data_IF_604114395468
#
_entry.id   IF_604114395468
#
_cell.length_a   1.000
_cell.length_b   1.000
_cell.length_c   1.000
_cell.angle_alpha   90.00
_cell.angle_beta   90.00
_cell.angle_gamma   90.00
#
_symmetry.space_group_name_H-M   'P 1'
#
loop_
_entity.id
_entity.type
_entity.pdbx_description
1 polymer ?
#
# COMPACT_ATOMS: atom_id res chain seq x y z
N UNK A 1 8.32 -28.47 0.20
CA UNK A 1 8.34 -29.45 1.46
C UNK A 1 8.60 -27.57 2.12
N UNK A 2 7.60 -27.17 2.96
CA UNK A 2 7.51 -26.20 3.58
C UNK A 2 8.59 -26.07 5.05
N UNK A 3 8.71 -24.75 5.87
CA UNK A 3 8.56 -24.70 7.23
C UNK A 3 8.67 -23.14 7.28
N UNK A 4 7.36 -22.40 7.62
CA UNK A 4 7.17 -21.24 7.96
C UNK A 4 7.75 -21.19 9.75
N UNK A 5 8.82 -19.78 9.79
CA UNK A 5 9.55 -20.05 11.27
C UNK A 5 8.12 -18.82 11.95
N UNK A 6 8.17 -19.65 12.96
CA UNK A 6 7.01 -18.49 14.50
C UNK A 6 8.07 -17.90 15.12
N UNK A 7 7.45 -16.32 15.33
CA UNK A 7 8.13 -15.53 16.47
C UNK A 7 7.05 -15.23 17.39
N UNK A 8 7.25 -15.86 18.60
CA UNK A 8 6.22 -15.11 20.10
C UNK A 8 6.83 -13.78 20.07
N UNK A 9 5.67 -13.24 20.48
CA UNK A 9 5.50 -12.03 21.03
C UNK A 9 5.49 -11.90 22.90
N UNK A 10 6.57 -11.09 23.19
CA UNK A 10 6.74 -10.67 24.88
C UNK A 10 6.71 -9.62 25.14
N UNK A 11 6.12 -8.76 25.34
CA UNK A 11 5.87 -7.23 26.18
C UNK A 11 6.83 -6.60 26.02
N UNK A 12 6.02 -5.50 25.04
CA UNK A 12 7.43 -4.34 24.56
C UNK A 12 8.31 -5.10 23.44
N UNK A 13 7.70 -5.69 22.52
CA UNK A 13 8.34 -6.32 21.73
C UNK A 13 8.33 -4.94 20.00
N UNK A 14 9.61 -4.36 19.74
CA UNK A 14 9.67 -4.22 18.20
C UNK A 14 9.31 -4.82 16.85
N UNK A 15 8.07 -4.70 16.31
CA UNK A 15 7.45 -5.54 15.45
C UNK A 15 8.23 -5.54 13.96
N UNK A 16 8.61 -6.47 13.59
CA UNK A 16 9.23 -6.01 12.22
C UNK A 16 8.36 -6.72 11.24
N UNK A 17 8.09 -6.19 10.10
CA UNK A 17 7.31 -6.24 8.83
C UNK A 17 8.01 -6.75 7.86
N UNK A 18 7.80 -7.65 6.97
CA UNK A 18 8.81 -7.66 5.83
C UNK A 18 7.81 -7.76 4.70
N UNK A 19 8.62 -7.20 3.50
CA UNK A 19 7.35 -6.57 2.12
C UNK A 19 8.54 -7.44 0.99
N UNK A 20 8.27 -7.62 0.36
CA UNK A 20 8.59 -8.53 -1.00
C UNK A 20 8.41 -7.61 -2.26
N UNK A 21 9.28 -7.05 -3.13
CA UNK A 21 8.88 -6.77 -4.63
C UNK A 21 9.23 -8.08 -5.39
N UNK A 22 8.10 -8.04 -6.52
CA UNK A 22 8.02 -9.00 -7.64
C UNK A 22 7.88 -8.30 -8.78
N UNK A 23 8.28 -8.74 -9.71
CA UNK A 23 8.71 -8.51 -10.88
C UNK A 23 7.57 -8.31 -12.10
N UNK A 24 6.94 -7.17 -12.37
CA UNK A 24 5.64 -6.87 -13.48
C UNK A 24 5.71 -5.78 -14.08
N UNK A 25 5.10 -5.22 -15.23
CA UNK A 25 5.10 -4.30 -16.42
C UNK A 25 4.89 -3.18 -16.08
N UNK A 26 5.20 -1.69 -16.58
CA UNK A 26 5.53 -0.55 -16.28
C UNK A 26 4.06 0.05 -16.24
N UNK A 27 3.91 0.58 -15.31
CA UNK A 27 3.66 2.44 -15.10
C UNK A 27 3.52 2.38 -13.66
N UNK A 28 3.93 3.87 -13.16
CA UNK A 28 3.85 4.08 -11.78
C UNK A 28 2.47 3.74 -11.21
N UNK A 29 2.67 2.83 -10.33
CA UNK A 29 1.27 2.50 -9.85
C UNK A 29 1.40 3.06 -8.76
N UNK A 30 0.46 3.38 -8.19
CA UNK A 30 0.50 4.22 -6.76
C UNK A 30 -0.65 3.75 -6.28
N UNK A 31 -0.88 3.76 -4.39
CA UNK A 31 -2.06 3.56 -3.67
C UNK A 31 -2.15 4.19 -2.72
N UNK A 32 -2.84 5.11 -2.32
CA UNK A 32 -2.92 6.01 -1.28
C UNK A 32 -4.33 5.69 -0.50
N UNK A 33 -3.85 5.50 0.69
CA UNK A 33 -5.06 5.68 1.59
C UNK A 33 -5.14 7.42 1.81
N UNK A 34 -6.54 7.86 1.71
CA UNK A 34 -6.97 8.77 2.12
C UNK A 34 -8.24 9.03 3.31
N UNK A 35 -8.42 9.49 4.09
CA UNK A 35 -9.11 9.40 4.94
C UNK A 35 -10.37 10.13 5.06
N UNK A 36 -10.56 10.56 3.96
CA UNK A 36 -12.01 11.75 3.36
C UNK A 36 -12.47 12.82 4.39
N UNK A 37 -11.44 13.02 4.89
CA UNK A 37 -12.16 15.00 5.78
C UNK A 37 -12.21 13.82 6.86
N UNK A 38 -11.58 12.81 7.29
CA UNK A 38 -11.99 12.28 8.84
C UNK A 38 -13.13 11.28 9.03
N UNK A 39 -14.30 11.00 7.76
CA UNK A 39 -15.13 10.33 7.93
C UNK A 39 -14.31 8.77 7.95
N UNK A 40 -13.51 8.72 7.06
CA UNK A 40 -12.13 7.30 7.26
C UNK A 40 -11.51 7.32 8.19
N UNK A 41 -11.90 5.91 9.26
CA UNK A 41 -10.90 5.78 10.14
C UNK A 41 -10.09 4.45 10.31
N UNK A 42 -9.08 4.63 10.21
CA UNK A 42 -8.62 2.81 10.48
C UNK A 42 -8.40 2.55 11.85
N UNK A 43 -9.07 2.75 12.63
CA UNK A 43 -9.13 2.44 14.24
C UNK A 43 -9.95 3.01 14.43
N UNK A 44 -10.33 2.41 15.82
CA UNK A 44 -11.21 2.49 17.14
C UNK A 44 -12.45 2.21 17.20
N UNK A 45 -12.13 1.08 15.71
CA UNK A 45 -14.26 0.31 15.34
C UNK A 45 -14.51 -0.29 16.56
N UNK A 46 -15.93 0.33 16.37
CA UNK A 46 -16.66 -0.91 17.71
C UNK A 46 -17.01 -1.93 17.60
N UNK A 47 -16.22 -3.10 17.86
CA UNK A 47 -16.27 -4.62 17.83
C UNK A 47 -17.42 -5.10 18.38
N UNK A 48 -18.16 -4.08 19.00
CA UNK A 48 -19.00 -4.98 19.51
C UNK A 48 -20.75 -4.64 18.99
N UNK A 49 -20.68 -3.95 18.27
CA UNK A 49 -21.90 -3.52 17.25
C UNK A 49 -21.46 -4.77 15.76
N UNK A 50 -23.08 -5.20 15.80
CA UNK A 50 -23.32 -5.98 14.14
C UNK A 50 -23.77 -5.20 13.32
N UNK A 51 -23.76 -5.03 12.15
CA UNK A 51 -23.74 -4.31 11.31
C UNK A 51 -25.07 -5.19 10.36
N UNK A 52 -24.61 -6.00 9.82
CA UNK A 52 -25.32 -7.16 9.16
C UNK A 52 -25.40 -8.93 9.60
N UNK A 53 -26.40 -9.84 8.69
CA UNK A 53 -26.08 -11.03 8.73
C UNK A 53 -26.29 -11.58 7.36
N UNK A 54 -26.55 -10.99 6.29
CA UNK A 54 -26.66 -10.83 4.83
C UNK A 54 -25.75 -9.90 4.14
N UNK A 55 -25.01 -10.46 3.00
CA UNK A 55 -24.38 -10.01 2.15
C UNK A 55 -24.97 -8.88 1.33
N UNK A 56 -26.26 -8.49 1.58
CA UNK A 56 -26.51 -7.29 0.53
C UNK A 56 -26.12 -5.95 0.44
N UNK A 57 -24.88 -5.99 0.51
CA UNK A 57 -23.78 -4.78 0.57
C UNK A 57 -23.65 -4.34 -1.13
N UNK A 58 -24.18 -5.70 -2.17
CA UNK A 58 -24.26 -5.71 -3.73
C UNK A 58 -23.88 -4.59 -4.73
N UNK A 59 -24.74 -3.42 -3.80
CA UNK A 59 -25.12 -1.53 -4.56
C UNK A 59 -25.58 -1.18 -3.14
N UNK A 60 -25.12 0.56 -3.72
CA UNK A 60 -25.20 1.62 -2.85
C UNK A 60 -23.59 1.43 -2.08
N UNK A 61 -23.54 2.78 -1.74
CA UNK A 61 -22.02 3.49 -1.20
C UNK A 61 -22.35 3.74 0.42
N UNK A 62 -20.95 3.52 1.41
CA UNK A 62 -21.17 3.00 2.19
C UNK A 62 -20.46 3.76 3.64
N UNK A 63 -19.84 4.95 2.58
CA UNK A 63 -18.47 6.00 3.46
C UNK A 63 -19.39 6.58 4.60
N UNK A 64 -20.59 6.25 4.79
CA UNK A 64 -21.69 6.94 6.04
C UNK A 64 -21.23 5.94 7.04
N UNK A 65 -20.77 4.52 7.18
CA UNK A 65 -21.45 3.52 7.79
C UNK A 65 -19.50 4.05 9.04
N UNK A 66 -19.92 3.48 10.43
CA UNK A 66 -18.63 3.81 11.25
C UNK A 66 -17.75 2.35 10.68
N UNK A 67 -17.98 1.53 10.34
CA UNK A 67 -16.83 1.02 9.55
C UNK A 67 -16.41 1.52 7.99
N UNK A 68 -16.55 2.59 8.02
CA UNK A 68 -15.94 2.94 6.90
C UNK A 68 -14.28 3.57 6.92
N UNK A 69 -13.52 2.67 6.36
CA UNK A 69 -11.83 3.14 6.42
C UNK A 69 -11.35 4.53 5.77
N UNK A 70 -12.17 4.74 4.77
CA UNK A 70 -11.39 5.86 4.09
C UNK A 70 -11.35 5.62 2.61
N UNK A 71 -10.44 6.33 1.67
CA UNK A 71 -10.33 6.12 0.11
C UNK A 71 -9.13 5.30 0.00
N UNK A 72 -8.93 4.84 -1.26
CA UNK A 72 -7.49 4.51 -1.43
C UNK A 72 -7.78 4.64 -2.86
N UNK A 73 -7.09 5.48 -3.48
CA UNK A 73 -6.63 6.47 -4.25
C UNK A 73 -5.58 5.38 -5.14
N UNK A 74 -5.67 5.28 -6.36
CA UNK A 74 -5.29 4.03 -7.36
C UNK A 74 -4.96 5.56 -8.93
N UNK A 75 -3.57 5.28 -8.94
CA UNK A 75 -3.33 5.69 -10.49
C UNK A 75 -2.19 4.30 -10.91
N UNK A 76 -2.19 4.03 -12.15
CA UNK A 76 -1.61 2.47 -13.21
C UNK A 76 -2.75 2.35 -13.86
N UNK A 77 -2.04 1.39 -14.39
CA UNK A 77 -3.08 0.40 -15.59
C UNK A 77 -4.23 -0.17 -15.33
N UNK A 78 -5.01 -0.12 -16.56
CA UNK A 78 -6.25 -1.27 -15.99
C UNK A 78 -6.41 -2.59 -15.52
N UNK A 79 -7.40 -3.11 -15.41
CA UNK A 79 -7.14 -4.39 -14.57
C UNK A 79 -6.33 -4.93 -13.79
N UNK A 80 -5.91 -4.13 -13.20
CA UNK A 80 -4.80 -4.08 -12.27
C UNK A 80 -5.68 -5.25 -11.25
N UNK A 81 -5.11 -6.14 -10.37
CA UNK A 81 -5.96 -6.76 -9.45
C UNK A 81 -5.49 -6.74 -8.22
N UNK A 82 -6.19 -6.11 -7.42
CA UNK A 82 -5.62 -5.73 -5.93
C UNK A 82 -6.14 -6.60 -4.84
N UNK A 83 -5.16 -7.97 -4.08
CA UNK A 83 -5.39 -8.86 -3.76
C UNK A 83 -5.40 -8.42 -2.23
N UNK A 84 -6.33 -9.21 -1.61
CA UNK A 84 -6.75 -8.11 0.06
C UNK A 84 -6.50 -10.12 0.97
N UNK A 85 -5.06 -9.59 1.89
CA UNK A 85 -4.82 -11.17 2.87
C UNK A 85 -4.30 -10.68 3.95
N UNK A 86 -5.14 -11.30 5.01
CA UNK A 86 -4.56 -10.99 6.31
C UNK A 86 -3.69 -11.57 6.56
N UNK A 87 -2.48 -10.43 7.22
CA UNK A 87 -1.75 -10.60 7.75
C UNK A 87 -1.49 -10.13 9.32
N UNK A 88 -2.77 -10.32 10.40
CA UNK A 88 -3.02 -9.87 11.49
C UNK A 88 -3.35 -11.34 12.00
N UNK A 89 -3.45 -11.28 13.66
CA UNK A 89 -3.40 -12.51 14.09
C UNK A 89 -4.65 -13.39 13.69
N UNK A 90 -4.45 -14.99 14.18
CA UNK A 90 -5.67 -15.69 13.49
C UNK A 90 -6.34 -16.33 14.62
N UNK A 91 -7.68 -15.52 14.19
CA UNK A 91 -8.93 -16.04 15.19
C UNK A 91 -8.51 -17.78 15.39
N UNK A 92 -8.72 -17.84 17.18
CA UNK A 92 -8.97 -19.22 17.56
C UNK A 92 -10.17 -19.36 18.51
N UNK A 93 -10.41 -20.63 19.00
CA UNK A 93 -11.25 -21.30 19.32
C UNK A 93 -12.87 -20.87 18.81
N UNK A 94 -13.90 -21.81 18.97
CA UNK A 94 -15.22 -22.08 17.92
C UNK A 94 -14.98 -22.99 16.72
N UNK A 95 -15.42 -22.33 15.67
CA UNK A 95 -14.98 -23.28 14.41
C UNK A 95 -14.46 -21.75 13.22
N UNK A 96 -13.36 -20.55 13.56
CA UNK A 96 -12.77 -20.05 13.01
C UNK A 96 -12.66 -20.79 11.46
N UNK A 97 -13.58 -20.04 10.45
CA UNK A 97 -13.09 -20.32 9.12
C UNK A 97 -12.20 -19.59 8.59
N UNK A 98 -12.12 -19.28 7.18
CA UNK A 98 -11.24 -18.63 6.09
C UNK A 98 -11.95 -17.26 5.97
N UNK A 99 -11.82 -16.08 7.00
CA UNK A 99 -12.14 -15.28 7.31
C UNK A 99 -11.56 -13.92 7.88
N UNK A 100 -12.19 -12.75 7.36
CA UNK A 100 -11.28 -11.86 8.34
C UNK A 100 -11.96 -11.74 9.48
N UNK A 101 -11.27 -11.29 11.13
CA UNK A 101 -11.56 -11.03 11.92
C UNK A 101 -10.56 -9.82 12.71
N UNK A 102 -11.42 -9.23 13.64
CA UNK A 102 -10.50 -8.97 14.57
C UNK A 102 -10.83 -9.36 15.78
N UNK A 103 -9.41 -9.38 16.62
CA UNK A 103 -9.35 -10.43 17.18
C UNK A 103 -8.44 -9.82 18.26
N UNK A 104 -8.42 -10.27 19.77
CA UNK A 104 -8.83 -9.84 20.97
C UNK A 104 -7.41 -9.65 21.15
N UNK A 105 -6.23 -8.53 21.30
CA UNK A 105 -4.67 -8.38 21.23
C UNK A 105 -4.56 -9.43 22.88
N UNK A 106 -3.51 -10.56 22.66
CA UNK A 106 -2.88 -10.98 23.74
C UNK A 106 -4.05 -12.36 24.20
N UNK A 107 -5.55 -12.49 23.24
CA UNK A 107 -6.03 -13.49 23.66
C UNK A 107 -6.86 -14.17 22.25
N UNK A 108 -6.24 -14.98 21.17
CA UNK A 108 -6.89 -14.48 20.16
C UNK A 108 -8.28 -15.78 20.11
N UNK A 109 -8.90 -16.19 21.00
CA UNK A 109 -9.82 -16.50 21.19
C UNK A 109 -11.15 -16.07 21.32
N UNK A 110 -10.67 -14.49 21.55
CA UNK A 110 -12.38 -13.67 21.17
C UNK A 110 -11.34 -13.24 20.00
N UNK A 111 -12.72 -13.22 18.92
CA UNK A 111 -12.86 -12.18 18.30
C UNK A 111 -13.98 -11.93 17.61
N UNK A 112 -14.24 -10.83 16.52
CA UNK A 112 -15.53 -10.60 15.85
C UNK A 112 -14.78 -10.75 14.44
N UNK A 113 -16.34 -11.57 13.73
CA UNK A 113 -15.60 -11.97 12.17
C UNK A 113 -16.33 -10.68 11.12
N UNK A 114 -15.86 -10.11 10.34
CA UNK A 114 -15.64 -8.67 9.21
C UNK A 114 -15.41 -9.32 7.88
N UNK A 115 -16.17 -8.53 7.17
CA UNK A 115 -15.51 -8.50 5.46
C UNK A 115 -15.44 -7.19 5.20
N UNK A 116 -15.22 -6.64 4.26
CA UNK A 116 -15.13 -5.20 3.46
C UNK A 116 -15.94 -5.16 2.22
N UNK A 117 -16.14 -4.24 2.30
CA UNK A 117 -17.03 -3.48 0.74
C UNK A 117 -16.46 -2.72 -0.19
N UNK A 118 -16.16 -2.78 -1.08
CA UNK A 118 -15.27 -2.19 -1.95
C UNK A 118 -16.03 -1.31 -3.00
N UNK A 119 -16.50 -0.15 -3.30
CA UNK A 119 -17.24 1.10 -4.15
C UNK A 119 -16.37 1.94 -4.88
N UNK A 120 -16.13 1.53 -6.35
CA UNK A 120 -14.96 1.96 -6.86
C UNK A 120 -15.37 2.62 -7.86
N UNK A 121 -15.15 4.18 -7.74
CA UNK A 121 -15.39 5.12 -8.89
C UNK A 121 -14.19 6.30 -9.19
N UNK A 122 -14.59 6.85 -10.27
CA UNK A 122 -13.32 7.64 -10.95
C UNK A 122 -13.83 8.96 -10.21
N UNK A 123 -12.60 9.33 -10.84
CA UNK A 123 -12.37 10.96 -10.83
C UNK A 123 -11.73 11.37 -12.14
N UNK A 124 -12.22 12.40 -12.44
CA UNK A 124 -11.81 12.57 -14.04
C UNK A 124 -10.49 13.91 -13.78
N UNK A 125 -10.46 14.27 -15.04
CA UNK A 125 -9.23 15.07 -15.31
C UNK A 125 -9.87 16.64 -15.06
N UNK A 126 -11.28 16.99 -14.92
CA UNK A 126 -11.91 18.18 -14.91
C UNK A 126 -11.48 18.51 -13.22
N UNK A 127 -11.08 17.58 -12.44
CA UNK A 127 -11.33 17.83 -11.17
C UNK A 127 -12.99 17.25 -10.56
N UNK A 128 -13.72 16.71 -10.89
CA UNK A 128 -14.99 15.99 -11.04
C UNK A 128 -15.06 14.86 -10.49
N UNK A 129 -15.89 14.60 -9.40
CA UNK A 129 -16.26 12.93 -9.68
C UNK A 129 -16.96 12.39 -10.14
N UNK A 130 -16.66 11.39 -11.06
CA UNK A 130 -17.26 10.43 -12.08
C UNK A 130 -18.34 9.58 -11.78
N UNK A 131 -19.11 8.82 -12.40
CA UNK A 131 -19.58 7.64 -11.88
C UNK A 131 -18.94 6.62 -11.41
N UNK A 132 -19.88 5.48 -10.51
CA UNK A 132 -19.53 4.40 -9.86
C UNK A 132 -18.94 3.70 -11.05
N UNK A 133 -17.51 3.27 -10.99
CA UNK A 133 -17.32 2.24 -11.70
C UNK A 133 -17.64 0.68 -11.39
N UNK A 134 -18.65 0.03 -12.42
CA UNK A 134 -19.06 -1.29 -11.98
C UNK A 134 -20.26 -1.19 -11.97
N UNK A 135 -21.39 -2.42 -11.80
CA UNK A 135 -22.71 -2.41 -11.65
C UNK A 135 -22.86 -2.41 -9.67
N UNK A 136 -21.98 -3.61 -9.38
CA UNK A 136 -21.94 -3.56 -7.93
C UNK A 136 -20.77 -3.64 -7.25
N UNK A 137 -21.00 -3.50 -5.42
CA UNK A 137 -19.58 -3.38 -5.15
C UNK A 137 -18.99 -4.88 -5.26
N UNK A 138 -17.79 -4.67 -4.82
CA UNK A 138 -17.11 -5.74 -4.74
C UNK A 138 -17.07 -5.89 -3.04
N UNK A 139 -17.45 -7.64 -2.74
CA UNK A 139 -17.68 -8.05 -1.43
C UNK A 139 -15.92 -8.70 -1.67
N UNK A 140 -15.07 -8.67 -0.20
CA UNK A 140 -14.31 -9.06 -0.09
C UNK A 140 -14.22 -9.54 1.58
N UNK A 141 -14.85 -10.83 1.68
CA UNK A 141 -15.65 -12.04 2.65
C UNK A 141 -14.35 -12.76 2.60
N UNK A 142 -13.14 -13.15 2.21
CA UNK A 142 -12.49 -14.00 2.29
C UNK A 142 -10.69 -13.33 2.22
N UNK A 143 -10.08 -13.84 3.04
CA UNK A 143 -8.34 -13.61 3.01
C UNK A 143 -7.73 -14.23 1.40
N UNK A 144 -7.60 -13.63 0.67
CA UNK A 144 -7.45 -13.74 -0.59
C UNK A 144 -8.37 -13.12 -2.01
N UNK A 145 -9.45 -12.88 -1.89
CA UNK A 145 -10.38 -12.32 -1.99
C UNK A 145 -9.90 -10.84 -2.94
N UNK A 146 -10.32 -10.67 -3.87
CA UNK A 146 -9.45 -9.21 -4.77
C UNK A 146 -10.78 -8.10 -5.43
N UNK A 147 -10.00 -7.09 -5.77
CA UNK A 147 -10.57 -5.98 -6.04
C UNK A 147 -10.09 -6.02 -7.84
N UNK A 148 -10.99 -5.89 -8.60
CA UNK A 148 -10.41 -5.59 -10.03
C UNK A 148 -10.40 -3.93 -9.88
N UNK A 149 -9.22 -3.53 -10.72
CA UNK A 149 -9.45 -1.60 -11.11
C UNK A 149 -10.24 -1.57 -12.37
N UNK A 150 -11.31 -1.35 -13.11
CA UNK A 150 -11.84 -1.85 -14.47
C UNK A 150 -11.41 -1.17 -15.19
N UNK A 151 -10.33 0.61 -15.45
CA UNK A 151 -9.80 1.07 -15.81
C UNK A 151 -8.53 1.76 -15.66
N UNK A 152 -7.72 2.45 -16.43
CA UNK A 152 -6.49 3.40 -16.54
C UNK A 152 -6.90 4.66 -15.44
N UNK A 153 -5.63 5.01 -14.91
CA UNK A 153 -6.15 6.30 -14.04
C UNK A 153 -4.74 7.13 -14.57
N UNK A 154 -4.42 8.08 -14.60
CA UNK A 154 -2.95 8.37 -14.61
C UNK A 154 -3.34 10.27 -14.79
N UNK A 155 -2.25 11.19 -14.83
CA UNK A 155 -2.10 12.30 -15.39
C UNK A 155 -0.94 12.62 -16.43
N UNK A 156 -0.32 11.09 -17.17
CA UNK A 156 0.00 11.16 -18.49
C UNK A 156 -0.14 11.88 -19.76
N UNK A 157 -0.12 12.59 -20.31
CA UNK A 157 -0.39 12.72 -21.50
C UNK A 157 0.39 12.53 -23.05
N UNK A 158 0.04 12.98 -23.83
CA UNK A 158 0.60 12.01 -25.62
C UNK A 158 0.90 13.54 -26.06
N UNK A 159 1.72 13.66 -26.62
CA UNK A 159 2.21 14.66 -27.29
C UNK A 159 1.27 14.81 -28.69
N UNK A 160 0.20 15.49 -28.80
CA UNK A 160 -0.21 15.29 -30.01
C UNK A 160 0.10 15.40 -31.20
N UNK A 161 1.12 16.36 -31.34
CA UNK A 161 1.64 16.59 -32.73
C UNK A 161 3.08 15.83 -32.93
N UNK A 162 2.95 14.81 -32.10
CA UNK A 162 3.94 13.50 -32.54
C UNK A 162 2.85 12.30 -33.71
N UNK A 163 3.64 12.31 -35.05
CA UNK A 163 3.42 11.54 -35.73
C UNK A 163 3.26 10.01 -35.53
N UNK A 164 3.51 9.64 -34.41
CA UNK A 164 2.63 8.41 -33.76
C UNK A 164 1.71 8.50 -32.48
N UNK A 165 0.95 9.62 -32.53
CA UNK A 165 -0.22 9.50 -31.58
C UNK A 165 -1.37 8.90 -32.47
N UNK A 166 -1.91 7.97 -32.00
CA UNK A 166 -2.94 7.41 -32.75
C UNK A 166 -4.20 7.76 -31.80
N UNK A 167 -4.15 8.78 -30.81
CA UNK A 167 -5.72 9.44 -30.28
C UNK A 167 -5.30 8.84 -28.33
N UNK A 168 -6.59 9.57 -27.82
CA UNK A 168 -6.23 9.55 -26.38
C UNK A 168 -7.27 9.53 -25.78
N UNK A 169 -7.23 10.27 -24.25
CA UNK A 169 -9.19 10.48 -23.87
C UNK A 169 -9.28 11.81 -23.53
N UNK A 170 -10.04 13.00 -23.76
CA UNK A 170 -10.11 14.04 -23.13
C UNK A 170 -10.63 14.01 -21.76
N UNK A 171 -10.76 15.44 -21.45
CA UNK A 171 -10.84 15.79 -19.78
C UNK A 171 -11.88 14.95 -19.16
N UNK A 172 -13.13 14.55 -19.37
CA UNK A 172 -14.23 14.28 -19.28
C UNK A 172 -13.83 12.75 -19.35
N UNK A 173 -12.59 11.49 -19.88
CA UNK A 173 -12.90 10.31 -19.94
C UNK A 173 -13.38 9.86 -21.36
N UNK A 174 -13.05 10.66 -22.47
CA UNK A 174 -13.97 10.10 -23.85
C UNK A 174 -12.56 9.20 -24.36
N UNK A 175 -12.78 8.67 -25.12
CA UNK A 175 -11.68 8.53 -26.02
C UNK A 175 -11.80 9.38 -27.49
N UNK A 176 -10.80 9.96 -28.56
CA UNK A 176 -10.98 10.57 -29.22
C UNK A 176 -9.73 10.87 -29.91
N UNK A 177 -9.63 11.86 -30.86
CA UNK A 177 -8.29 12.22 -31.80
C UNK A 177 -8.42 13.59 -32.08
N UNK A 178 -6.99 14.17 -31.82
CA UNK A 178 -7.21 15.88 -31.98
C UNK A 178 -6.77 15.82 -30.99
N UNK A 179 -6.20 17.57 -30.69
CA UNK A 179 -5.58 18.73 -29.52
C UNK A 179 -6.35 18.30 -28.00
N UNK A 180 -7.50 17.91 -27.88
CA UNK A 180 -8.18 17.64 -26.90
C UNK A 180 -8.25 15.90 -26.44
N UNK A 181 -7.91 15.53 -26.57
CA UNK A 181 -7.74 14.24 -26.25
C UNK A 181 -6.30 13.66 -26.37
N UNK A 182 -5.67 14.57 -25.62
CA UNK A 182 -4.17 14.60 -24.95
C UNK A 182 -4.21 13.71 -23.81
N UNK A 183 -5.10 12.59 -22.96
CA UNK A 183 -4.32 11.96 -21.77
C UNK A 183 -4.64 10.88 -22.15
N UNK A 184 -3.29 9.73 -21.57
CA UNK A 184 -3.04 8.35 -21.91
C UNK A 184 -4.59 7.60 -20.93
N UNK A 185 -4.78 7.81 -19.69
CA UNK A 185 -5.54 7.35 -19.10
C UNK A 185 -7.42 8.33 -19.11
N UNK A 186 -8.60 8.02 -19.04
CA UNK A 186 -9.69 8.45 -19.01
C UNK A 186 -9.89 9.09 -17.37
N UNK A 187 -9.24 8.79 -16.74
CA UNK A 187 -9.09 9.27 -15.49
C UNK A 187 -7.88 9.49 -14.68
N UNK A 188 -8.07 10.56 -13.69
CA UNK A 188 -6.79 11.21 -13.30
C UNK A 188 -6.53 10.14 -11.73
N UNK A 189 -7.51 10.26 -11.37
CA UNK A 189 -7.33 8.95 -10.53
C UNK A 189 -8.53 7.85 -10.53
N UNK A 190 -8.56 6.87 -9.58
CA UNK A 190 -10.02 6.09 -9.63
C UNK A 190 -9.36 5.97 -7.99
N UNK A 191 -10.56 6.13 -7.28
CA UNK A 191 -10.66 5.36 -5.68
C UNK A 191 -11.75 4.69 -5.79
N UNK A 192 -11.15 3.75 -4.47
CA UNK A 192 -12.70 2.98 -3.80
C UNK A 192 -12.46 3.28 -2.41
N UNK A 193 -13.95 3.48 -2.49
CA UNK A 193 -13.87 3.65 -0.69
C UNK A 193 -14.23 2.17 0.18
N UNK A 194 -13.36 1.89 0.95
CA UNK A 194 -13.16 0.46 1.46
C UNK A 194 -14.47 0.85 2.94
N UNK A 195 -15.36 -0.36 3.36
CA UNK A 195 -15.76 -0.20 4.71
C UNK A 195 -16.14 -1.57 5.13
N UNK A 196 -15.62 -1.67 6.22
CA UNK A 196 -15.28 -2.98 7.03
C UNK A 196 -17.08 -2.96 7.14
N UNK A 197 -17.54 -4.00 7.40
CA UNK A 197 -18.83 -4.70 8.38
C UNK A 197 -18.57 -5.66 8.89
N UNK A 198 -19.35 -5.30 9.74
CA UNK A 198 -19.25 -6.42 11.41
C UNK A 198 -20.52 -7.11 10.91
N UNK A 199 -19.89 -8.69 10.82
CA UNK A 199 -20.88 -9.67 11.02
C UNK A 199 -21.92 -9.91 12.31
N UNK A 200 -22.32 -10.57 12.43
CA UNK A 200 -23.31 -11.23 13.39
C UNK A 200 -22.29 -12.41 14.44
N UNK A 201 -21.31 -12.85 13.47
CA UNK A 201 -20.25 -14.10 13.62
C UNK A 201 -19.26 -13.72 14.86
N UNK A 202 -19.53 -13.89 16.22
CA UNK A 202 -18.50 -13.65 17.01
C UNK A 202 -17.86 -14.58 17.98
N UNK A 203 -16.62 -14.51 18.90
CA UNK A 203 -16.73 -15.28 20.18
C UNK A 203 -16.18 -14.59 21.11
N UNK A 204 -17.11 -14.97 22.24
CA UNK A 204 -16.70 -14.36 23.72
C UNK A 204 -16.19 -13.15 23.73
N UNK A 205 -16.98 -11.95 22.74
CA UNK A 205 -16.25 -10.75 22.76
C UNK A 205 -16.22 -10.30 24.79
N UNK A 206 -15.25 -9.46 24.56
CA UNK A 206 -15.02 -8.87 26.50
C UNK A 206 -14.28 -7.85 26.28
N UNK A 207 -14.79 -6.79 27.61
CA UNK A 207 -13.75 -5.35 27.36
C UNK A 207 -12.47 -5.67 26.70
N UNK A 208 -11.67 -5.08 25.73
CA UNK A 208 -10.09 -4.75 25.47
C UNK A 208 -10.76 -4.47 24.54
N UNK A 209 -9.03 -4.28 23.52
CA UNK A 209 -8.49 -3.95 22.23
C UNK A 209 -8.49 -5.03 21.29
N UNK A 210 -8.98 -4.90 20.03
CA UNK A 210 -8.75 -6.23 19.17
C UNK A 210 -8.13 -5.43 17.61
N UNK A 211 -7.51 -6.04 17.92
CA UNK A 211 -6.41 -5.84 15.56
C UNK A 211 -6.69 -6.82 14.56
N UNK A 212 -6.94 -5.99 13.92
CA UNK A 212 -7.07 -7.08 12.35
C UNK A 212 -5.77 -6.08 11.32
N UNK A 213 -4.82 -7.02 10.93
CA UNK A 213 -4.21 -6.28 9.73
C UNK A 213 -4.05 -7.02 8.60
N UNK A 214 -4.01 -6.61 7.28
CA UNK A 214 -4.54 -6.58 5.68
C UNK A 214 -3.08 -5.83 5.07
N UNK A 215 -2.84 -6.88 4.55
CA UNK A 215 -2.27 -6.52 3.41
C UNK A 215 -2.79 -6.68 1.87
N UNK A 216 -2.91 -5.03 1.22
CA UNK A 216 -3.07 -4.96 -0.19
C UNK A 216 -2.14 -5.22 -0.73
N UNK A 217 -1.84 -6.10 -1.79
CA UNK A 217 -1.32 -6.64 -2.70
C UNK A 217 -1.78 -6.24 -4.61
N UNK A 218 -1.18 -5.96 -4.98
CA UNK A 218 -1.47 -5.81 -6.77
C UNK A 218 -0.09 -5.31 -7.66
N UNK A 219 -0.43 -5.22 -8.56
CA UNK A 219 1.13 -4.91 -9.42
C UNK A 219 1.95 -4.21 -9.29
N UNK A 220 2.81 -3.79 -8.76
CA UNK A 220 3.94 -2.54 -8.16
C UNK A 220 3.22 -1.76 -6.69
N UNK A 221 2.65 -2.37 -5.85
CA UNK A 221 1.63 -1.91 -5.23
C UNK A 221 1.87 -2.70 -3.89
N UNK A 222 2.01 -2.62 -2.84
CA UNK A 222 2.20 -3.31 -0.96
C UNK A 222 1.46 -2.34 -0.42
N UNK A 223 0.95 -2.69 0.19
CA UNK A 223 -0.20 -1.90 1.73
C UNK A 223 -0.58 -2.09 2.37
N UNK A 224 0.09 -2.52 3.62
CA UNK A 224 -0.66 -2.98 5.00
C UNK A 224 -1.51 -1.72 5.65
N UNK A 225 -2.29 -2.27 6.62
CA UNK A 225 -2.91 -1.73 6.91
C UNK A 225 -3.01 -2.18 8.24
N UNK A 226 -3.25 -1.65 9.19
CA UNK A 226 -3.22 -2.08 10.92
C UNK A 226 -4.49 -1.43 10.93
N UNK A 227 -5.47 -2.30 11.33
CA UNK A 227 -6.70 -1.66 12.04
C UNK A 227 -6.98 -2.08 13.09
N UNK A 228 -7.36 -1.24 13.97
CA UNK A 228 -7.86 -1.23 15.46
C UNK A 228 -8.99 -0.93 15.55
N UNK A 229 -9.42 -1.95 16.90
CA UNK A 229 -11.11 -1.89 17.05
C UNK A 229 -11.24 -2.46 18.69
N UNK A 230 -12.47 -1.96 19.36
CA UNK A 230 -12.90 -1.73 20.30
C UNK A 230 -13.63 -2.44 21.27
N UNK A 231 -14.14 -2.91 22.09
CA UNK A 231 -15.08 -3.37 22.96
C UNK A 231 -15.23 -2.68 24.29
N UNK A 232 -16.02 -2.00 24.34
CA UNK A 232 -16.11 -1.14 26.09
C UNK A 232 -15.04 -0.06 25.80
N UNK A 233 -15.37 0.89 27.10
CA UNK A 233 -15.02 1.80 27.35
C UNK A 233 -13.25 1.87 27.73
N UNK A 234 -11.96 1.89 26.80
CA UNK A 234 -10.64 1.54 26.85
C UNK A 234 -10.11 3.14 27.11
N UNK A 235 -8.54 3.10 27.86
CA UNK A 235 -8.10 4.49 27.79
C UNK A 235 -6.90 4.33 27.52
N UNK A 236 -6.85 2.99 25.71
CA UNK A 236 -5.14 2.89 25.49
C UNK A 236 -5.91 2.98 23.71
N UNK A 237 -5.19 4.05 22.95
CA UNK A 237 -5.55 4.39 21.70
C UNK A 237 -4.59 3.19 20.99
N UNK A 238 -4.67 2.59 20.31
CA UNK A 238 -4.51 1.06 19.24
C UNK A 238 -4.10 1.86 18.36
N UNK A 239 -2.00 2.10 17.84
CA UNK A 239 -1.97 2.90 16.75
C UNK A 239 -2.19 2.25 15.53
N UNK A 240 -3.47 2.89 14.50
CA UNK A 240 -3.67 2.28 13.39
C UNK A 240 -2.68 3.21 12.67
N UNK A 241 -2.39 2.28 11.50
CA UNK A 241 -1.64 3.04 10.28
C UNK A 241 -1.87 2.92 8.71
N UNK A 242 -1.76 3.22 8.04
CA UNK A 242 -1.53 2.76 6.31
C UNK A 242 -0.01 2.93 5.99
N UNK A 243 0.73 1.75 5.67
CA UNK A 243 1.91 1.43 5.26
C UNK A 243 2.17 1.22 3.67
N UNK A 244 2.58 2.17 2.69
CA UNK A 244 2.85 1.32 1.37
C UNK A 244 3.97 1.75 0.56
N UNK A 245 4.57 0.80 -0.31
CA UNK A 245 5.36 0.54 -0.90
C UNK A 245 4.93 0.27 -2.18
N UNK A 246 5.47 1.70 -3.17
CA UNK A 246 5.21 1.34 -4.32
C UNK A 246 6.39 1.24 -5.39
N UNK A 247 6.62 0.23 -6.35
CA UNK A 247 7.27 0.33 -7.51
C UNK A 247 7.03 1.17 -8.14
N UNK A 248 7.93 2.45 -8.74
CA UNK A 248 7.93 3.39 -10.02
C UNK A 248 8.84 2.49 -11.14
N UNK A 249 9.32 1.93 -10.67
CA UNK A 249 10.61 1.18 -12.00
C UNK A 249 9.32 -0.08 -13.03
N UNK A 250 9.98 -0.04 -13.76
CA UNK A 250 9.85 -1.32 -14.50
C UNK A 250 10.37 -2.94 -13.89
N UNK A 251 9.32 -3.82 -14.06
CA UNK A 251 10.23 -5.30 -13.79
C UNK A 251 11.76 -5.30 -14.02
N UNK A 252 12.10 -4.86 -15.28
CA UNK A 252 12.71 -5.15 -15.75
C UNK A 252 13.59 -3.78 -16.22
N UNK A 253 14.71 -3.39 -16.03
CA UNK A 253 15.58 -2.24 -15.91
C UNK A 253 16.96 -2.97 -17.03
N UNK A 254 16.48 -2.17 -18.59
CA UNK A 254 18.02 -2.59 -19.20
C UNK A 254 19.37 -2.12 -18.54
N UNK A 255 20.23 -3.07 -18.91
CA UNK A 255 21.77 -2.79 -18.10
C UNK A 255 22.29 -1.80 -18.72
N UNK A 256 21.89 -0.87 -19.92
CA UNK A 256 22.49 -0.22 -20.62
C UNK A 256 22.55 1.37 -19.53
N UNK A 257 20.57 1.50 -19.43
CA UNK A 257 20.60 2.19 -18.16
C UNK A 257 20.45 2.44 -17.07
N UNK A 258 21.22 1.70 -15.88
CA UNK A 258 21.45 1.02 -14.88
C UNK A 258 22.83 1.87 -15.04
N UNK A 259 23.52 0.95 -15.52
CA UNK A 259 25.41 1.51 -15.91
C UNK A 259 25.89 2.45 -15.66
N UNK A 260 24.72 3.32 -16.46
CA UNK A 260 25.03 4.65 -16.18
C UNK A 260 24.81 5.37 -15.15
N UNK A 261 23.47 4.42 -14.14
CA UNK A 261 23.52 5.24 -12.43
C UNK A 261 24.83 4.64 -11.88
N UNK A 262 25.47 5.63 -11.11
CA UNK A 262 26.98 5.41 -10.70
C UNK A 262 27.07 6.33 -9.41
N UNK A 263 26.45 6.92 -9.00
CA UNK A 263 26.49 7.89 -7.68
C UNK A 263 24.97 8.01 -7.18
N UNK A 264 25.00 8.41 -5.78
CA UNK A 264 23.78 8.76 -5.48
C UNK A 264 22.49 10.26 -5.88
N UNK A 265 23.51 10.65 -6.63
CA UNK A 265 22.84 11.87 -6.93
C UNK A 265 22.64 12.13 -8.48
N UNK A 266 23.22 10.65 -9.35
CA UNK A 266 22.74 9.62 -10.48
C UNK A 266 22.37 8.63 -10.21
N UNK A 267 21.34 8.11 -9.85
CA UNK A 267 20.31 6.94 -9.32
C UNK A 267 19.20 6.90 -9.80
N UNK A 268 18.58 5.60 -10.13
CA UNK A 268 17.85 5.37 -10.86
C UNK A 268 16.50 5.49 -9.47
N UNK A 269 15.34 5.98 -9.92
CA UNK A 269 14.10 5.34 -9.54
C UNK A 269 13.65 4.57 -9.07
N UNK A 270 13.59 3.45 -8.14
CA UNK A 270 12.68 2.16 -8.44
C UNK A 270 11.52 1.97 -7.43
N UNK A 271 10.76 3.04 -6.29
CA UNK A 271 9.92 2.51 -5.96
C UNK A 271 10.00 4.08 -4.51
N UNK A 272 8.42 4.25 -3.87
CA UNK A 272 8.48 5.41 -2.94
C UNK A 272 8.01 4.30 -1.79
N UNK A 273 7.83 4.98 -0.92
CA UNK A 273 7.70 4.45 0.70
C UNK A 273 6.69 5.60 1.79
N UNK A 274 5.41 5.29 1.32
CA UNK A 274 4.44 5.66 2.79
C UNK A 274 4.32 5.21 3.85
N UNK A 275 4.29 6.33 4.90
CA UNK A 275 2.88 5.91 5.81
C UNK A 275 2.24 7.17 6.57
N UNK A 276 1.13 6.71 6.85
CA UNK A 276 0.26 8.03 7.36
C UNK A 276 -0.42 7.28 8.36
N UNK A 277 -0.85 7.99 9.81
CA UNK A 277 -1.61 7.30 11.14
C UNK A 277 -1.90 8.75 11.80
N UNK A 278 -2.98 8.83 12.28
CA UNK A 278 -3.52 10.09 12.88
C UNK A 278 -2.77 10.10 14.39
N UNK A 279 -2.24 8.98 15.09
CA UNK A 279 -2.22 9.12 16.68
C UNK A 279 -0.84 8.35 16.67
N UNK A 280 -0.03 7.64 15.53
CA UNK A 280 0.77 6.84 15.84
C UNK A 280 2.41 7.12 15.28
N UNK A 281 3.37 7.08 15.69
CA UNK A 281 4.87 7.70 14.93
C UNK A 281 5.54 5.65 13.97
N UNK A 282 5.65 6.34 13.05
CA UNK A 282 7.05 5.51 12.68
C UNK A 282 7.99 5.42 12.94
N UNK A 283 8.91 4.46 12.69
CA UNK A 283 10.27 4.58 11.70
C UNK A 283 9.95 3.23 10.61
N UNK A 284 11.25 3.18 9.41
CA UNK A 284 11.52 2.60 8.39
C UNK A 284 12.92 2.30 8.61
N UNK A 285 13.18 0.95 8.34
CA UNK A 285 14.58 1.06 8.05
C UNK A 285 14.69 -0.17 6.72
N UNK A 286 15.94 -0.50 6.26
CA UNK A 286 15.98 -1.22 4.74
C UNK A 286 17.20 -2.07 5.02
N UNK A 287 16.71 -3.65 4.14
CA UNK A 287 17.70 -4.41 4.49
C UNK A 287 17.76 -5.33 3.02
N UNK A 288 18.24 -6.01 2.81
CA UNK A 288 18.40 -6.86 1.77
C UNK A 288 18.59 -8.21 2.15
N UNK A 289 17.96 -8.37 3.47
CA UNK A 289 17.38 -10.20 3.39
C UNK A 289 15.61 -9.94 4.53
N UNK A 290 15.13 -11.18 4.18
CA UNK A 290 13.73 -10.88 4.95
C UNK A 290 14.23 -10.96 6.75
N UNK A 291 15.30 -11.15 6.92
CA UNK A 291 15.51 -11.06 9.13
C UNK A 291 15.50 -9.37 8.90
N UNK A 292 16.18 -8.78 8.42
CA UNK A 292 16.37 -7.55 8.53
C UNK A 292 17.74 -7.20 8.90
N UNK A 293 18.36 -7.89 8.78
CA UNK A 293 20.25 -7.92 9.38
C UNK A 293 21.60 -7.64 8.72
N UNK A 294 21.01 -7.20 7.16
CA UNK A 294 21.99 -7.21 6.20
C UNK A 294 21.72 -6.20 5.44
N UNK A 295 22.81 -5.38 4.85
CA UNK A 295 22.37 -4.45 3.88
C UNK A 295 23.51 -4.33 2.99
N UNK A 296 23.64 -5.81 1.94
CA UNK A 296 24.71 -6.21 1.21
C UNK A 296 23.65 -6.07 0.20
N UNK A 297 23.37 -5.22 -0.60
CA UNK A 297 22.35 -5.49 -2.00
C UNK A 297 22.68 -5.81 -3.22
N UNK A 298 22.65 -7.12 -3.99
CA UNK A 298 23.22 -7.23 -5.38
C UNK A 298 21.98 -8.10 -5.90
N UNK A 299 22.16 -7.68 -7.38
CA UNK A 299 21.57 -8.24 -8.51
C UNK A 299 21.86 -9.79 -8.56
N UNK A 300 21.43 -10.83 -8.56
CA UNK A 300 21.34 -12.47 -8.87
C UNK A 300 20.83 -12.79 -9.52
N UNK A 301 21.41 -13.62 -10.90
CA UNK A 301 20.77 -14.51 -12.07
C UNK A 301 21.63 -15.78 -11.49
N UNK A 302 21.08 -17.26 -12.19
CA UNK A 302 21.47 -18.55 -12.12
C UNK A 302 23.33 -18.30 -12.82
N UNK A 303 23.77 -17.22 -13.40
CA UNK A 303 24.65 -17.18 -14.23
C UNK A 303 26.16 -16.30 -13.18
N UNK A 304 25.64 -15.38 -11.92
CA UNK A 304 26.37 -14.57 -11.47
C UNK A 304 25.62 -13.80 -10.27
N UNK A 305 26.23 -12.72 -9.68
CA UNK A 305 25.81 -11.84 -8.82
C UNK A 305 26.63 -10.51 -9.14
N UNK A 306 26.14 -9.21 -8.65
CA UNK A 306 27.16 -8.19 -8.89
C UNK A 306 26.25 -7.04 -7.39
N UNK A 307 26.94 -6.51 -7.09
CA UNK A 307 26.95 -5.40 -5.96
C UNK A 307 26.05 -4.30 -6.80
N UNK A 308 25.30 -3.52 -6.14
CA UNK A 308 24.54 -2.56 -5.78
C UNK A 308 24.19 -1.77 -5.12
N UNK A 309 23.94 -0.12 -4.57
CA UNK A 309 23.55 0.21 -3.61
C UNK A 309 21.82 0.85 -3.60
N UNK A 310 21.42 0.89 -2.41
CA UNK A 310 20.24 1.55 -2.17
C UNK A 310 20.17 2.71 -1.59
N UNK A 311 19.29 3.66 -2.14
CA UNK A 311 19.35 5.06 -1.70
C UNK A 311 18.24 5.36 -0.82
N UNK A 312 17.35 5.90 -0.04
CA UNK A 312 16.60 6.58 0.92
C UNK A 312 16.25 8.00 0.80
N UNK A 313 15.39 8.43 -0.23
CA UNK A 313 15.44 10.09 -0.52
C UNK A 313 14.07 10.60 0.15
N UNK A 314 13.96 11.16 1.51
CA UNK A 314 13.18 11.40 2.05
C UNK A 314 12.34 12.82 1.74
N UNK A 315 10.85 12.60 1.42
CA UNK A 315 10.35 14.12 0.59
C UNK A 315 9.65 14.66 2.29
N UNK A 316 9.22 13.51 3.18
CA UNK A 316 8.62 13.91 4.35
C UNK A 316 8.99 12.74 5.70
N UNK A 317 9.72 13.45 6.99
CA UNK A 317 9.86 14.62 7.10
C UNK A 317 11.03 15.14 5.82
N UNK A 318 11.07 16.05 5.24
CA UNK A 318 12.08 16.72 4.48
C UNK A 318 13.90 16.30 5.03
N UNK A 319 14.46 15.59 4.15
CA UNK A 319 16.17 15.40 4.39
C UNK A 319 16.94 14.99 3.34
N UNK A 320 17.80 14.72 3.16
CA UNK A 320 19.23 14.05 2.62
C UNK A 320 18.98 12.55 1.95
N UNK A 321 19.55 12.11 0.71
CA UNK A 321 19.37 11.18 0.33
C UNK A 321 20.28 10.41 0.90
N UNK A 322 20.21 9.01 1.67
CA UNK A 322 21.08 8.78 2.21
C UNK A 322 21.41 7.62 2.04
N UNK A 323 22.56 6.76 1.68
CA UNK A 323 22.33 5.41 1.17
C UNK A 323 22.19 4.41 2.52
N UNK A 324 22.00 3.58 2.11
CA UNK A 324 21.26 2.22 2.85
C UNK A 324 22.92 1.20 2.81
N UNK A 325 23.92 1.57 3.64
CA UNK A 325 25.30 0.52 3.96
C UNK A 325 24.88 -0.23 5.33
N UNK A 326 24.02 -0.13 6.03
CA UNK A 326 23.76 -0.70 7.25
C UNK A 326 21.34 -1.29 7.58
N UNK A 327 21.57 -1.85 7.94
CA UNK A 327 20.11 -1.89 8.84
C UNK A 327 19.78 -1.25 9.94
N UNK A 328 20.84 -0.63 10.46
CA UNK A 328 20.79 0.46 11.61
C UNK A 328 20.40 1.73 11.62
N UNK A 329 20.11 1.99 10.11
CA UNK A 329 20.03 3.56 9.69
C UNK A 329 18.11 3.24 9.38
N UNK A 330 17.91 4.01 10.10
CA UNK A 330 16.72 4.27 10.21
C UNK A 330 16.18 6.19 10.15
N UNK A 331 14.78 5.79 9.43
CA UNK A 331 13.97 6.64 9.14
C UNK A 331 12.81 7.10 10.03
N UNK A 332 12.63 7.96 10.58
CA UNK A 332 11.02 8.18 11.55
C UNK A 332 10.36 8.79 10.62
N UNK A 333 9.14 8.97 10.76
CA UNK A 333 8.19 9.65 10.40
C UNK A 333 8.28 11.40 11.20
N UNK A 334 7.37 11.98 10.87
CA UNK A 334 7.66 13.04 11.16
C UNK A 334 6.99 13.25 12.82
N UNK A 335 8.29 14.26 13.42
CA UNK A 335 8.05 14.27 15.26
C UNK A 335 6.22 14.65 15.82
N UNK A 336 5.89 15.60 14.99
CA UNK A 336 4.75 16.13 15.23
C UNK A 336 3.45 15.65 13.89
N UNK A 337 2.16 15.36 14.68
CA UNK A 337 1.01 15.26 13.40
C UNK A 337 1.24 16.59 12.41
N UNK A 338 1.36 17.03 10.83
CA UNK A 338 1.33 17.62 9.78
C UNK A 338 0.35 17.65 9.04
N UNK A 339 -0.18 18.79 8.93
CA UNK A 339 -1.51 18.48 7.52
C UNK A 339 -1.32 17.86 6.23
N UNK A 340 -2.38 17.01 6.21
CA UNK A 340 -2.58 16.72 4.87
C UNK A 340 -4.04 16.66 4.46
N UNK A 341 -4.28 17.62 2.89
CA UNK A 341 -5.26 17.55 2.56
C UNK A 341 -5.82 16.71 1.52
N UNK A 342 -6.69 16.47 1.63
CA UNK A 342 -7.91 15.22 1.31
C UNK A 342 -7.55 15.87 -0.37
N UNK A 343 -7.31 14.91 -1.61
CA UNK A 343 -6.97 15.51 -2.42
C UNK A 343 -8.44 15.41 -3.80
N UNK A 344 -9.64 14.90 -2.52
CA UNK A 344 -10.73 14.92 -3.16
C UNK A 344 -11.94 15.73 -3.16
N UNK A 345 -11.65 16.16 -1.39
CA UNK A 345 -12.89 16.70 -0.61
C UNK A 345 -12.08 17.95 -0.03
N UNK A 346 -11.11 18.30 0.23
CA UNK A 346 -10.13 19.23 0.17
C UNK A 346 -9.86 19.27 1.80
N UNK A 347 -10.42 19.00 2.65
CA UNK A 347 -10.47 19.18 3.80
C UNK A 347 -9.15 18.60 4.25
N UNK A 348 -8.56 18.93 5.33
CA UNK A 348 -7.54 18.76 5.91
C UNK A 348 -7.14 18.43 7.29
N UNK A 349 -6.25 17.23 7.84
CA UNK A 349 -6.05 16.67 8.84
C UNK A 349 -4.65 16.70 9.15
N UNK A 350 -4.31 16.22 10.75
CA UNK A 350 -3.33 16.30 11.22
C UNK A 350 -2.68 14.73 11.19
N UNK A 351 -1.92 14.32 10.82
CA UNK A 351 -1.19 13.01 10.78
C UNK A 351 0.39 13.09 10.92
N UNK A 352 0.67 12.44 11.62
CA UNK A 352 2.55 11.52 11.09
C UNK A 352 2.28 11.15 9.78
N UNK A 353 3.07 11.34 9.59
CA UNK A 353 3.70 11.65 7.89
C UNK A 353 5.14 10.87 7.91
N UNK A 354 4.76 9.64 6.79
CA UNK A 354 6.81 9.71 6.22
C UNK A 354 6.41 9.43 4.56
N UNK A 355 6.87 10.11 4.43
CA UNK A 355 7.15 9.93 2.48
C UNK A 355 8.46 9.79 1.78
N UNK A 356 8.91 9.30 1.02
CA UNK A 356 10.68 9.11 0.10
C UNK A 356 10.26 8.35 -0.82
N UNK A 357 11.30 7.98 -1.41
CA UNK A 357 12.12 7.45 -2.90
C UNK A 357 12.55 6.75 -2.12
N UNK A 358 12.53 5.44 -3.23
CA UNK A 358 13.76 4.49 -2.86
C UNK A 358 14.41 4.50 -4.68
N UNK A 359 15.82 4.71 -4.31
CA UNK A 359 16.80 4.59 -5.65
C UNK A 359 17.63 3.74 -5.45
N UNK A 360 18.11 3.36 -6.58
CA UNK A 360 19.70 2.58 -6.75
C UNK A 360 20.79 2.94 -7.65
N UNK A 361 21.68 2.42 -7.62
CA UNK A 361 22.63 2.95 -8.48
C UNK A 361 23.96 1.93 -8.07
N UNK A 362 24.66 1.88 -9.47
CA UNK A 362 25.58 0.64 -9.52
C UNK A 362 26.80 0.95 -9.14
N UNK A 363 28.50 0.55 -9.29
CA UNK A 363 29.62 0.72 -8.85
C UNK A 363 30.27 1.34 -9.92
N UNK A 364 30.66 2.61 -10.18
CA UNK A 364 31.90 3.18 -10.92
C UNK A 364 32.29 2.09 -11.72
N UNK A 365 32.02 1.67 -13.35
CA UNK A 365 32.90 0.69 -13.70
C UNK A 365 32.29 -0.55 -14.09
N UNK A 366 30.65 -0.40 -13.53
CA UNK A 366 30.56 -1.69 -13.98
C UNK A 366 29.78 -2.47 -15.24
N UNK A 367 30.70 -3.77 -15.63
CA UNK A 367 30.40 -3.54 -17.17
C UNK A 367 30.14 -5.15 -17.18
N UNK A 368 30.06 -5.60 -18.33
CA UNK A 368 29.45 -6.96 -19.00
C UNK A 368 30.21 -8.26 -18.42
N UNK A 369 32.03 -8.15 -17.84
CA UNK A 369 32.82 -8.83 -17.66
C UNK A 369 32.51 -8.94 -16.11
N UNK A 370 32.10 -7.95 -15.35
CA UNK A 370 31.13 -7.64 -13.77
C UNK A 370 30.23 -8.19 -13.57
N UNK A 371 29.28 -8.58 -14.46
CA UNK A 371 28.17 -8.56 -14.36
C UNK A 371 27.85 -9.31 -15.58
N UNK A 372 27.68 -10.75 -16.39
CA UNK A 372 27.67 -11.23 -17.06
C UNK A 372 26.05 -11.03 -18.11
N UNK A 373 26.02 -10.82 -19.19
CA UNK A 373 24.52 -11.15 -19.83
C UNK A 373 23.68 -11.85 -19.36
N UNK A 374 23.19 -11.51 -18.59
CA UNK A 374 21.52 -12.47 -17.79
C UNK A 374 20.60 -11.50 -17.60
N UNK A 375 19.53 -11.77 -17.37
CA UNK A 375 18.08 -11.57 -16.46
C UNK A 375 18.63 -11.06 -14.88
N UNK A 376 18.73 -10.37 -14.34
CA UNK A 376 18.86 -10.19 -12.36
C UNK A 376 17.27 -10.37 -12.12
N UNK A 377 17.66 -10.78 -10.78
CA UNK A 377 16.49 -9.91 -9.91
C UNK A 377 16.83 -9.33 -8.71
N UNK A 378 16.64 -8.87 -7.76
CA UNK A 378 16.52 -8.32 -6.53
C UNK A 378 15.53 -7.99 -5.65
N UNK A 379 15.90 -8.43 -4.37
CA UNK A 379 14.40 -7.43 -3.22
C UNK A 379 15.40 -6.71 -2.23
N UNK A 380 13.96 -5.33 -2.36
CA UNK A 380 14.93 -4.70 -1.24
C UNK A 380 13.66 -4.77 -0.26
N UNK A 381 13.73 -5.09 1.05
CA UNK A 381 12.76 -5.22 2.32
C UNK A 381 13.08 -4.16 3.23
N UNK A 382 11.86 -3.70 2.96
CA UNK A 382 11.59 -2.40 4.41
C UNK A 382 11.14 -2.44 5.11
N UNK A 383 10.76 -2.47 6.39
CA UNK A 383 10.87 -2.68 7.35
C UNK A 383 10.26 -1.21 8.46
N UNK A 384 8.80 -1.84 8.72
CA UNK A 384 8.04 -0.28 10.03
C UNK A 384 8.56 -0.88 10.83
N UNK A 385 8.38 0.06 12.16
CA UNK A 385 8.46 -0.09 13.50
C UNK A 385 7.68 1.36 14.00
N UNK A 386 6.05 0.85 14.10
CA UNK A 386 5.12 2.03 14.80
C UNK A 386 5.78 1.71 16.77
N UNK A 387 5.07 2.98 17.17
CA UNK A 387 5.64 3.27 18.40
C UNK A 387 4.84 4.91 19.15
#
# INVERSE_FOLDING_TARGET
>A
MGIIGTGRSSVRGTLAIVYIFLAMTICATSLIWDSAGGNGTLGNLDVSTADSTNVDYTSGQYYTLDGFLGRFRYQGEANNIITITNTGPFASGGNPGNYFFFTKNGDTSRWRRVFFVATIKAFLHTNTEGTILGTYNTIVDNPGDSIVIPAGAGTEEYDTGDPSYTGGYNAQGTWGFGSTFTYKYPYKYIWFDLTIIRTNFSNKLNKGLYESRVLLSGDGISMSLNLTGIHGNISEAPGSYSFVLERTAPSTIPFQELIQKTTFTNSYPVGNVRYNAVDTRARIFFASNPEGTLADFRFVSPRGSFPYHVVYSPRIPSGFATKIDSPTKVFPSTASPVPITSPTHGETEQQYQLDGEIRIFVNPGTNMFSAPADSYASKIYCFLTAY
#
